data_IF_790887173698
#
_entry.id   IF_790887173698
#
_cell.length_a   1.000
_cell.length_b   1.000
_cell.length_c   1.000
_cell.angle_alpha   90.00
_cell.angle_beta   90.00
_cell.angle_gamma   90.00
#
_symmetry.space_group_name_H-M   'P 1'
#
loop_
_entity.id
_entity.type
_entity.pdbx_description
1 polymer ?
#
# COMPACT_ATOMS: atom_id res chain seq x y z
N UNK A 1 7.96 -10.48 -17.05
CA UNK A 1 7.42 -11.03 -16.57
C UNK A 1 7.26 -11.35 -15.43
N UNK A 2 6.43 -11.87 -14.96
CA UNK A 2 6.41 -12.25 -13.40
C UNK A 2 6.76 -13.67 -12.90
N UNK A 3 7.82 -13.72 -11.88
CA UNK A 3 8.44 -14.74 -11.60
C UNK A 3 7.98 -15.64 -10.27
N UNK A 4 6.61 -15.00 -9.80
CA UNK A 4 5.95 -15.46 -8.56
C UNK A 4 4.68 -15.85 -8.73
N UNK A 5 3.62 -16.26 -8.17
CA UNK A 5 2.27 -16.22 -8.04
C UNK A 5 1.82 -16.14 -6.81
N UNK A 6 0.56 -15.47 -6.76
CA UNK A 6 0.26 -15.43 -5.23
C UNK A 6 -1.07 -15.99 -5.00
N UNK A 7 -1.33 -16.58 -3.94
CA UNK A 7 -2.02 -17.16 -3.32
C UNK A 7 -3.87 -16.34 -3.79
N UNK A 8 -4.42 -17.36 -4.22
CA UNK A 8 -5.84 -16.46 -4.35
C UNK A 8 -6.13 -16.02 -5.32
N UNK A 9 -4.92 -15.36 -6.25
CA UNK A 9 -5.23 -14.40 -7.10
C UNK A 9 -3.86 -14.53 -8.43
N UNK A 10 -3.63 -14.15 -9.36
CA UNK A 10 -2.40 -14.22 -9.86
C UNK A 10 -2.38 -12.83 -10.33
N UNK A 11 -0.72 -12.59 -10.15
CA UNK A 11 -0.23 -11.23 -10.05
C UNK A 11 -0.50 -10.52 -11.38
N UNK A 12 -1.06 -10.98 -12.64
CA UNK A 12 -1.83 -10.19 -13.84
C UNK A 12 -3.46 -9.86 -13.47
N UNK A 13 -3.84 -10.67 -12.58
CA UNK A 13 -5.39 -10.09 -12.60
C UNK A 13 -5.15 -9.00 -11.63
N UNK A 14 -3.85 -9.20 -10.44
CA UNK A 14 -3.79 -8.16 -9.55
C UNK A 14 -3.46 -6.67 -10.14
N UNK A 15 -2.80 -6.48 -11.46
CA UNK A 15 -2.75 -5.78 -12.11
C UNK A 15 -3.90 -5.11 -12.66
N UNK A 16 -4.37 -5.99 -12.93
CA UNK A 16 -5.52 -5.35 -14.58
C UNK A 16 -6.76 -4.88 -13.47
N UNK A 17 -7.36 -5.33 -12.39
CA UNK A 17 -8.10 -4.57 -11.54
C UNK A 17 -7.44 -3.90 -10.82
N UNK A 18 -5.98 -3.27 -10.97
CA UNK A 18 -5.72 -2.40 -9.99
C UNK A 18 -5.80 -2.68 -8.36
N UNK A 19 -5.03 -3.15 -8.15
CA UNK A 19 -5.03 -2.92 -6.44
C UNK A 19 -5.55 -1.71 -5.66
N UNK A 20 -6.65 -1.36 -5.13
CA UNK A 20 -7.74 -0.13 -5.24
C UNK A 20 -6.79 1.26 -5.14
N UNK A 21 -5.43 1.14 -4.70
CA UNK A 21 -4.31 1.93 -4.79
C UNK A 21 -3.14 2.25 -6.05
N UNK A 22 -3.40 1.10 -6.83
CA UNK A 22 -2.09 1.44 -8.16
C UNK A 22 -3.08 1.33 -8.93
N UNK A 23 -2.41 2.11 -9.85
CA UNK A 23 -3.16 2.48 -11.31
C UNK A 23 -2.76 1.27 -12.12
N UNK A 24 -4.25 0.50 -12.67
CA UNK A 24 -4.12 -0.30 -13.13
C UNK A 24 -3.25 -0.47 -14.67
N UNK A 25 -2.34 -1.35 -14.95
CA UNK A 25 -1.72 -0.96 -16.49
C UNK A 25 -2.32 -1.10 -17.56
N UNK A 26 -3.87 -0.98 -17.67
CA UNK A 26 -4.91 -1.22 -18.61
C UNK A 26 -5.37 0.47 -18.56
N UNK A 27 -4.92 1.38 -18.02
CA UNK A 27 -5.24 2.87 -17.43
C UNK A 27 -4.65 3.24 -18.61
N UNK A 28 -5.35 4.35 -19.64
CA UNK A 28 -4.55 4.75 -20.95
C UNK A 28 -3.36 5.31 -20.73
N UNK A 29 -2.18 4.78 -20.02
CA UNK A 29 -0.79 5.51 -20.11
C UNK A 29 -0.41 5.49 -21.51
N UNK A 30 0.01 6.94 -22.04
CA UNK A 30 0.34 7.16 -22.62
C UNK A 30 1.92 6.34 -23.29
N UNK A 31 2.20 4.90 -22.80
CA UNK A 31 3.23 4.76 -22.82
C UNK A 31 3.93 4.26 -24.16
N UNK A 32 4.98 5.06 -24.48
CA UNK A 32 5.71 4.71 -26.19
C UNK A 32 5.90 3.27 -26.47
N UNK A 33 6.09 2.85 -25.09
CA UNK A 33 6.19 1.05 -25.78
C UNK A 33 5.50 0.18 -25.28
N UNK A 34 4.72 -0.86 -26.19
CA UNK A 34 3.79 -1.48 -25.75
C UNK A 34 5.12 -2.86 -24.79
N UNK A 35 3.84 -3.47 -23.53
CA UNK A 35 4.70 -3.98 -23.06
C UNK A 35 3.56 -5.83 -23.30
N UNK A 36 3.97 -7.01 -23.09
CA UNK A 36 4.06 -7.68 -23.17
C UNK A 36 4.15 -8.39 -21.68
N UNK A 37 2.90 -8.85 -20.88
CA UNK A 37 3.05 -9.43 -19.26
C UNK A 37 3.04 -10.61 -19.85
N UNK A 38 3.33 -11.82 -18.97
CA UNK A 38 3.07 -13.03 -18.91
C UNK A 38 3.51 -13.33 -17.13
N UNK A 39 2.84 -14.66 -16.94
CA UNK A 39 3.84 -15.32 -15.92
C UNK A 39 3.89 -16.89 -16.34
N UNK A 40 4.02 -16.93 -17.76
CA UNK A 40 4.46 -18.23 -18.53
C UNK A 40 6.13 -18.19 -18.18
N UNK A 41 6.67 -19.24 -17.86
CA UNK A 41 7.62 -19.74 -17.28
C UNK A 41 8.86 -19.97 -18.56
N UNK A 42 8.28 -20.69 -19.68
CA UNK A 42 9.08 -20.88 -21.24
C UNK A 42 9.38 -19.82 -21.83
N UNK A 43 8.45 -18.78 -21.26
CA UNK A 43 9.26 -17.37 -21.75
C UNK A 43 10.43 -16.72 -20.88
N UNK A 44 10.88 -17.04 -19.89
CA UNK A 44 11.64 -16.72 -18.49
C UNK A 44 13.21 -15.87 -19.71
N UNK A 45 13.69 -17.10 -20.58
CA UNK A 45 14.72 -16.22 -21.26
C UNK A 45 14.96 -15.03 -22.17
N UNK A 46 13.77 -14.98 -22.53
CA UNK A 46 13.53 -14.41 -23.52
C UNK A 46 12.76 -12.99 -23.20
N UNK A 47 12.17 -13.15 -21.74
CA UNK A 47 11.44 -11.59 -21.29
C UNK A 47 12.71 -10.52 -21.06
N UNK A 48 12.60 -9.84 -21.14
CA UNK A 48 13.30 -8.41 -21.22
C UNK A 48 13.41 -8.18 -19.31
N UNK A 49 12.78 -8.43 -18.66
CA UNK A 49 12.66 -8.10 -17.01
C UNK A 49 11.77 -9.13 -16.77
N UNK A 50 11.87 -9.34 -15.35
CA UNK A 50 12.02 -10.53 -14.45
C UNK A 50 11.22 -10.06 -13.12
N UNK A 51 9.79 -9.72 -12.79
CA UNK A 51 9.45 -9.28 -11.67
C UNK A 51 8.99 -10.43 -10.34
N UNK A 52 10.10 -9.63 -9.67
CA UNK A 52 9.53 -11.17 -8.28
C UNK A 52 8.75 -10.08 -7.09
N UNK A 53 7.74 -10.03 -6.66
CA UNK A 53 6.64 -9.88 -5.77
C UNK A 53 7.36 -10.47 -4.28
N UNK A 54 8.18 -9.48 -3.69
CA UNK A 54 8.20 -9.97 -2.06
C UNK A 54 7.11 -10.01 -0.95
N UNK A 55 6.04 -10.67 -1.06
CA UNK A 55 5.00 -10.45 -0.19
C UNK A 55 4.37 -12.05 0.18
N UNK A 56 4.46 -12.30 1.60
CA UNK A 56 4.12 -13.54 2.03
C UNK A 56 3.34 -14.19 1.53
N UNK A 57 1.82 -13.83 0.66
CA UNK A 57 0.97 -14.73 -0.07
C UNK A 57 1.83 -14.65 -1.52
N UNK A 58 2.96 -14.87 -1.62
CA UNK A 58 3.74 -15.07 -3.24
C UNK A 58 4.75 -15.49 -2.81
N UNK A 59 5.04 -16.83 -3.16
CA UNK A 59 6.11 -17.95 -2.45
C UNK A 59 7.16 -17.79 -3.65
N UNK A 60 8.21 -17.75 -3.59
CA UNK A 60 9.32 -17.50 -4.59
C UNK A 60 9.49 -19.43 -4.64
N UNK A 61 9.14 -20.10 -5.55
CA UNK A 61 9.21 -21.82 -5.17
C UNK A 61 10.21 -21.90 -6.41
N UNK A 62 10.27 -20.89 -7.64
CA UNK A 62 11.67 -21.40 -8.40
C UNK A 62 12.59 -20.09 -8.93
N UNK A 63 13.94 -20.08 -8.36
CA UNK A 63 14.82 -19.37 -9.07
C UNK A 63 15.00 -19.43 -10.65
N UNK A 64 15.23 -18.53 -11.41
CA UNK A 64 15.91 -18.65 -12.81
C UNK A 64 17.68 -19.27 -12.50
N UNK A 65 17.77 -20.15 -13.63
CA UNK A 65 18.59 -21.48 -12.93
C UNK A 65 20.09 -20.32 -13.56
N UNK A 66 19.64 -19.39 -14.31
CA UNK A 66 20.69 -18.87 -14.82
C UNK A 66 20.88 -17.45 -14.64
N UNK A 67 21.06 -16.38 -13.79
CA UNK A 67 21.18 -14.81 -14.16
C UNK A 67 21.49 -14.46 -15.08
N UNK A 68 21.15 -13.49 -16.25
CA UNK A 68 21.57 -13.37 -17.26
C UNK A 68 21.84 -11.81 -17.34
N UNK A 69 22.67 -11.38 -17.99
CA UNK A 69 23.06 -9.49 -18.08
C UNK A 69 22.00 -8.79 -18.71
N UNK A 70 21.38 -9.25 -19.88
CA UNK A 70 20.55 -8.79 -20.52
C UNK A 70 19.11 -8.28 -20.21
N UNK A 71 18.70 -9.24 -19.09
CA UNK A 71 17.73 -9.12 -18.41
C UNK A 71 17.41 -8.70 -17.18
N UNK A 72 16.52 -7.42 -16.73
CA UNK A 72 16.29 -6.89 -15.50
C UNK A 72 15.28 -7.62 -14.49
N UNK A 73 16.83 -7.94 -13.45
CA UNK A 73 15.78 -8.61 -11.87
C UNK A 73 15.24 -7.44 -11.45
N UNK A 74 13.50 -7.48 -10.94
CA UNK A 74 13.24 -6.19 -10.60
C UNK A 74 12.40 -7.06 -9.23
N UNK A 75 12.81 -6.84 -7.98
CA UNK A 75 12.61 -6.41 -6.88
C UNK A 75 11.18 -5.57 -6.32
N UNK A 76 10.03 -6.12 -6.77
CA UNK A 76 8.72 -5.39 -5.96
C UNK A 76 8.43 -5.51 -4.82
N UNK A 77 8.19 -4.92 -3.93
CA UNK A 77 7.38 -4.70 -2.71
C UNK A 77 6.70 -3.53 -2.12
N UNK A 78 5.69 -3.96 -1.73
CA UNK A 78 4.95 -2.84 -0.98
C UNK A 78 4.72 -2.62 0.21
N UNK A 79 5.05 -3.82 0.69
CA UNK A 79 5.61 -4.51 1.94
C UNK A 79 6.38 -3.78 3.00
N UNK A 80 6.21 -3.69 3.85
CA UNK A 80 7.00 -3.58 5.00
C UNK A 80 8.30 -4.30 5.21
N UNK A 81 9.84 -3.32 5.54
CA UNK A 81 10.74 -4.69 5.41
C UNK A 81 10.49 -5.79 6.96
N UNK A 82 10.16 -5.40 7.81
CA UNK A 82 9.54 -6.44 8.76
C UNK A 82 9.28 -7.52 8.56
N UNK A 83 8.05 -7.32 7.77
CA UNK A 83 6.79 -8.21 6.96
C UNK A 83 7.53 -9.16 5.90
N UNK A 84 8.24 -8.31 5.19
CA UNK A 84 8.70 -8.82 4.02
C UNK A 84 10.03 -10.18 4.69
N UNK A 85 10.76 -9.85 5.32
CA UNK A 85 11.65 -10.51 6.39
C UNK A 85 11.15 -11.91 6.88
N UNK A 86 9.71 -11.86 7.08
CA UNK A 86 9.02 -13.03 7.79
C UNK A 86 9.52 -14.12 6.32
N UNK A 87 8.76 -13.63 5.33
CA UNK A 87 8.86 -14.75 4.57
C UNK A 87 10.25 -15.04 3.60
N UNK A 88 10.80 -13.77 3.08
CA UNK A 88 12.48 -13.99 2.99
C UNK A 88 13.41 -13.66 3.70
N UNK A 89 14.55 -14.52 3.10
CA UNK A 89 15.66 -14.27 3.54
C UNK A 89 16.44 -12.76 3.06
N UNK A 90 16.85 -11.97 4.30
CA UNK A 90 17.48 -10.90 3.66
C UNK A 90 18.53 -10.99 2.99
N UNK A 91 19.00 -12.60 2.99
CA UNK A 91 20.50 -12.54 1.97
C UNK A 91 20.26 -12.47 0.10
N UNK A 92 18.55 -12.35 0.08
CA UNK A 92 18.21 -12.47 -1.20
C UNK A 92 17.78 -11.14 -1.50
N UNK A 93 18.13 -9.96 -1.13
CA UNK A 93 18.01 -8.97 -1.00
C UNK A 93 19.22 -8.10 -1.09
N UNK A 94 20.08 -8.31 -2.02
CA UNK A 94 21.71 -7.94 -2.26
C UNK A 94 21.58 -7.08 -3.77
N UNK A 95 22.14 -6.04 -3.64
CA UNK A 95 22.32 -5.64 -5.25
C UNK A 95 23.39 -6.14 -6.26
N UNK A 96 23.61 -7.22 -5.71
CA UNK A 96 24.11 -8.66 -6.77
C UNK A 96 23.17 -8.78 -7.40
N UNK A 97 22.14 -9.29 -6.83
CA UNK A 97 20.71 -10.19 -7.65
C UNK A 97 20.04 -9.13 -8.41
N UNK A 98 19.39 -8.45 -7.53
CA UNK A 98 17.99 -7.36 -8.06
C UNK A 98 18.93 -6.40 -9.28
N UNK A 99 18.46 -5.77 -10.33
CA UNK A 99 18.87 -4.60 -11.01
C UNK A 99 18.10 -3.47 -10.12
N UNK A 100 16.94 -3.61 -10.02
CA UNK A 100 15.63 -2.79 -10.22
C UNK A 100 14.76 -3.24 -8.69
N UNK A 101 14.23 -2.00 -7.81
CA UNK A 101 14.03 -2.11 -6.72
C UNK A 101 12.47 -1.02 -7.39
N UNK A 102 11.16 -1.72 -7.07
CA UNK A 102 9.66 -1.51 -7.12
C UNK A 102 9.40 -1.16 -5.33
N UNK A 103 9.14 0.18 -4.43
CA UNK A 103 8.85 0.06 -3.60
C UNK A 103 8.41 1.07 -3.17
N UNK A 104 7.55 1.14 -1.98
CA UNK A 104 7.30 2.67 -1.22
C UNK A 104 8.38 3.50 -1.07
N UNK A 105 9.62 3.15 -0.67
CA UNK A 105 10.93 4.14 -0.79
C UNK A 105 10.93 5.09 -1.97
N UNK A 106 11.47 6.54 -1.21
CA UNK A 106 11.59 7.14 -2.37
C UNK A 106 13.20 6.98 -2.44
N UNK A 107 13.68 6.06 -2.15
CA UNK A 107 15.08 6.01 -2.76
C UNK A 107 15.38 4.64 -3.16
N UNK A 108 14.23 3.81 -3.90
CA UNK A 108 14.40 2.90 -4.98
C UNK A 108 14.18 3.52 -6.50
N UNK A 109 14.68 2.79 -7.36
CA UNK A 109 14.60 3.04 -8.25
C UNK A 109 13.31 3.44 -8.87
N UNK A 110 12.29 2.78 -8.65
CA UNK A 110 11.11 3.50 -8.89
C UNK A 110 10.20 3.36 -7.65
N UNK A 111 9.75 4.75 -7.41
CA UNK A 111 9.28 5.04 -6.15
C UNK A 111 7.35 4.59 -6.62
N UNK A 112 7.15 3.88 -6.03
CA UNK A 112 5.81 2.96 -5.90
C UNK A 112 5.08 3.49 -4.48
N UNK A 113 4.30 4.77 -3.99
CA UNK A 113 3.96 4.54 -3.31
C UNK A 113 2.61 3.88 -2.60
N UNK A 114 1.62 4.07 -1.62
CA UNK A 114 -0.01 3.31 -1.94
C UNK A 114 -0.61 4.87 -2.18
N UNK A 115 0.04 5.71 -2.27
CA UNK A 115 -0.86 7.24 -3.14
C UNK A 115 0.22 8.44 -2.75
N UNK A 116 -0.38 10.03 -3.21
CA UNK A 116 0.37 11.05 -2.85
C UNK A 116 -0.61 12.05 -2.78
N UNK A 117 -0.10 13.21 -2.40
CA UNK A 117 -0.89 14.09 -2.07
C UNK A 117 -0.65 15.13 -3.49
N UNK A 118 -1.43 15.58 -4.72
CA UNK A 118 -0.66 16.48 -5.48
C UNK A 118 -1.40 17.73 -5.41
N UNK A 119 -0.66 18.96 -5.69
CA UNK A 119 -1.35 20.02 -5.57
C UNK A 119 -2.28 20.43 -6.38
N UNK A 120 -3.46 21.08 -6.21
CA UNK A 120 -4.86 21.29 -6.91
C UNK A 120 -4.01 22.33 -7.78
N UNK A 121 -4.26 22.59 -9.40
CA UNK A 121 -3.61 23.13 -10.53
C UNK A 121 -5.18 23.91 -10.76
N UNK A 122 -5.25 24.59 -12.27
CA UNK A 122 -6.55 25.31 -13.00
C UNK A 122 -6.43 23.67 -13.61
N UNK A 123 -5.76 23.28 -13.93
CA UNK A 123 -6.10 21.87 -14.68
C UNK A 123 -6.37 20.96 -14.24
N UNK A 124 -6.68 20.56 -12.88
CA UNK A 124 -7.47 18.98 -12.60
C UNK A 124 -8.80 19.05 -12.56
N UNK A 125 -9.04 17.68 -12.68
CA UNK A 125 -10.82 17.55 -13.14
C UNK A 125 -11.15 17.89 -11.93
N UNK A 126 -12.51 18.36 -12.21
CA UNK A 126 -13.41 18.69 -11.50
C UNK A 126 -13.84 17.88 -10.34
N UNK A 127 -14.19 16.56 -11.15
CA UNK A 127 -14.35 15.65 -10.43
C UNK A 127 -13.30 15.05 -9.37
N UNK A 128 -12.03 15.61 -9.43
CA UNK A 128 -11.51 15.39 -8.47
C UNK A 128 -11.20 16.22 -7.53
N UNK A 129 -11.69 17.27 -7.10
CA UNK A 129 -11.49 18.46 -6.23
C UNK A 129 -13.25 18.22 -5.63
N UNK A 130 -13.42 18.66 -4.46
CA UNK A 130 -14.05 18.76 -3.21
C UNK A 130 -14.22 20.36 -3.25
N UNK A 131 -15.55 20.81 -3.87
CA UNK A 131 -16.03 22.31 -3.07
C UNK A 131 -16.01 22.47 -1.46
N UNK A 132 -15.39 23.51 -0.80
CA UNK A 132 -16.02 24.03 0.33
C UNK A 132 -17.29 23.34 0.93
N UNK A 133 -18.10 23.96 0.19
CA UNK A 133 -19.52 23.44 0.55
C UNK A 133 -19.59 21.83 0.86
N UNK A 134 -19.11 20.81 0.23
CA UNK A 134 -19.30 19.30 -0.03
C UNK A 134 -18.15 19.00 1.14
N UNK A 135 -17.05 19.80 1.92
CA UNK A 135 -16.06 19.44 2.85
C UNK A 135 -16.99 19.47 3.74
N UNK A 136 -17.72 20.81 3.89
CA UNK A 136 -18.80 21.33 4.93
C UNK A 136 -19.69 20.22 5.40
N UNK A 137 -20.43 19.38 4.18
CA UNK A 137 -21.38 18.58 4.35
C UNK A 137 -20.90 17.63 5.05
N UNK A 138 -19.81 16.88 4.28
CA UNK A 138 -19.26 15.83 4.38
C UNK A 138 -18.47 15.71 5.98
N UNK A 139 -18.16 16.69 6.39
CA UNK A 139 -17.13 16.63 7.98
C UNK A 139 -18.12 16.83 8.57
N UNK A 140 -19.70 17.71 8.44
CA UNK A 140 -21.03 18.17 9.64
C UNK A 140 -21.55 16.51 9.87
N UNK A 141 -21.43 15.57 8.67
CA UNK A 141 -22.19 13.98 9.01
C UNK A 141 -21.42 13.36 9.71
N UNK A 142 -20.29 13.46 10.02
CA UNK A 142 -19.82 12.77 10.94
C UNK A 142 -20.02 12.80 13.15
N UNK A 143 -20.42 11.84 13.08
CA UNK A 143 -20.79 11.85 14.68
C UNK A 143 -20.34 10.97 15.47
N UNK A 144 -19.45 10.16 14.82
CA UNK A 144 -18.82 9.04 15.68
C UNK A 144 -17.12 9.63 15.70
N UNK A 145 -16.52 9.60 17.10
CA UNK A 145 -15.35 10.39 17.46
C UNK A 145 -14.30 9.42 16.43
N UNK A 146 -13.99 8.24 16.79
CA UNK A 146 -12.66 7.67 15.90
C UNK A 146 -12.97 5.63 15.64
N UNK A 147 -12.23 5.40 14.90
CA UNK A 147 -12.38 4.06 14.14
C UNK A 147 -10.87 3.38 14.17
N UNK A 148 -11.22 2.03 14.42
CA UNK A 148 -9.71 1.43 13.94
C UNK A 148 -10.22 -0.07 13.52
N UNK A 149 -9.82 -0.13 12.08
CA UNK A 149 -10.16 -1.85 10.99
C UNK A 149 -9.42 -2.44 11.24
N UNK A 150 -9.11 -3.37 11.89
CA UNK A 150 -7.52 -4.23 12.04
C UNK A 150 -8.00 -5.68 12.26
N UNK A 151 -7.41 -6.46 11.48
CA UNK A 151 -7.46 -8.07 11.14
C UNK A 151 -5.70 -8.75 11.20
N UNK A 152 -4.89 -8.27 11.61
CA UNK A 152 -3.97 -7.92 11.63
C UNK A 152 -3.16 -8.43 13.29
N UNK A 153 -2.92 -8.98 13.82
CA UNK A 153 -3.19 -8.93 15.28
C UNK A 153 -1.63 -9.12 15.74
N UNK A 154 -0.79 -9.01 17.28
CA UNK A 154 0.15 -9.28 17.37
C UNK A 154 1.45 -8.62 16.60
N UNK A 155 1.55 -7.32 16.68
CA UNK A 155 2.70 -6.98 15.58
C UNK A 155 3.42 -6.55 16.24
N UNK A 156 4.92 -6.00 15.99
CA UNK A 156 5.82 -5.63 16.61
C UNK A 156 5.75 -3.98 16.76
N UNK A 157 4.95 -3.56 16.00
CA UNK A 157 4.72 -2.14 16.10
C UNK A 157 4.69 -1.26 17.09
N UNK A 158 3.84 -1.72 18.23
CA UNK A 158 3.55 -1.49 19.52
C UNK A 158 1.87 -1.51 19.36
N UNK A 159 0.93 -1.13 18.00
CA UNK A 159 0.42 -0.72 17.97
C UNK A 159 -0.76 -1.27 18.68
N UNK A 160 -1.33 -2.65 19.04
CA UNK A 160 -2.01 -3.46 19.80
C UNK A 160 -2.09 -3.15 21.34
N UNK A 161 -1.26 -2.69 21.89
CA UNK A 161 -0.80 -2.13 23.23
C UNK A 161 -1.08 -1.08 22.90
N UNK A 162 -1.20 0.06 22.23
CA UNK A 162 -1.52 1.30 21.77
C UNK A 162 -3.05 1.03 21.91
N UNK A 163 -3.74 0.82 21.27
CA UNK A 163 -5.11 0.19 21.03
C UNK A 163 -5.41 0.02 22.28
N UNK A 164 -5.21 -0.76 22.84
CA UNK A 164 -5.43 -1.59 24.47
C UNK A 164 -5.58 -0.26 25.08
N UNK A 165 -4.71 0.30 25.61
CA UNK A 165 -4.58 1.58 26.15
C UNK A 165 -5.80 2.62 25.88
N UNK A 166 -6.10 2.88 24.77
CA UNK A 166 -6.75 3.79 24.10
C UNK A 166 -8.16 2.97 24.33
N UNK A 167 -8.44 1.79 24.29
CA UNK A 167 -9.52 1.46 24.80
C UNK A 167 -10.31 2.00 26.48
N UNK A 168 -9.17 2.43 26.95
CA UNK A 168 -9.56 2.30 28.86
C UNK A 168 -9.73 3.42 28.65
N UNK A 169 -9.00 4.83 27.39
CA UNK A 169 -9.23 6.17 27.75
C UNK A 169 -10.28 6.85 26.89
N UNK A 170 -10.71 5.84 25.93
CA UNK A 170 -11.49 6.92 24.95
C UNK A 170 -12.81 5.87 24.42
N UNK A 171 -13.53 6.19 24.24
CA UNK A 171 -14.84 5.39 23.63
C UNK A 171 -14.06 5.47 21.91
N UNK A 172 -14.08 4.48 21.09
CA UNK A 172 -13.98 4.41 19.93
C UNK A 172 -14.53 2.99 19.21
N UNK A 173 -14.84 3.14 17.83
CA UNK A 173 -14.96 1.64 17.34
C UNK A 173 -13.71 0.95 17.10
N UNK A 174 -14.05 -0.38 17.53
CA UNK A 174 -12.80 -1.01 17.18
C UNK A 174 -13.62 -2.39 16.02
N UNK A 175 -13.47 -2.43 15.09
CA UNK A 175 -13.40 -3.58 14.07
C UNK A 175 -12.02 -4.66 13.58
N UNK A 176 -12.48 -5.65 12.94
CA UNK A 176 -11.84 -6.69 12.39
C UNK A 176 -11.09 -7.78 13.28
N UNK A 177 -10.21 -9.00 12.93
CA UNK A 177 -10.29 -10.13 13.91
C UNK A 177 -9.62 -9.54 15.02
N UNK A 178 -8.71 -8.41 15.07
CA UNK A 178 -8.19 -7.93 16.78
C UNK A 178 -9.49 -7.46 17.48
N UNK A 179 -10.56 -6.66 16.68
CA UNK A 179 -11.62 -6.14 17.33
C UNK A 179 -12.73 -7.17 18.10
N UNK A 180 -12.93 -8.45 17.17
CA UNK A 180 -13.77 -10.03 17.45
C UNK A 180 -15.30 -9.25 16.86
N UNK A 181 -15.05 -8.00 16.00
CA UNK A 181 -16.34 -7.90 15.59
C UNK A 181 -15.79 -7.74 13.64
N UNK A 182 -16.69 -8.48 13.15
CA UNK A 182 -16.01 -8.45 11.16
C UNK A 182 -16.77 -6.98 11.00
N UNK A 183 -16.18 -6.42 9.75
CA UNK A 183 -16.67 -5.40 9.52
C UNK A 183 -15.65 -5.55 7.55
N UNK A 184 -16.91 -5.57 6.84
CA UNK A 184 -16.47 -6.07 5.22
C UNK A 184 -16.24 -4.18 5.31
N UNK A 185 -16.10 -4.83 3.23
CA UNK A 185 -15.38 -3.10 2.68
C UNK A 185 -16.67 -2.73 2.69
N UNK A 186 -18.32 -2.80 2.72
CA UNK A 186 -19.39 -1.56 2.73
C UNK A 186 -18.83 -1.41 4.30
N UNK A 187 -18.78 -2.03 5.90
CA UNK A 187 -18.63 -1.39 6.40
C UNK A 187 -17.43 -0.66 6.38
N UNK A 188 -16.68 -0.57 6.34
CA UNK A 188 -14.68 -0.47 6.26
C UNK A 188 -14.95 1.17 5.60
N UNK A 189 -15.73 1.56 4.36
CA UNK A 189 -16.45 2.93 3.66
C UNK A 189 -17.21 3.48 4.75
N UNK A 190 -18.32 2.60 5.08
CA UNK A 190 -19.04 3.51 5.89
C UNK A 190 -18.63 3.95 7.48
N UNK A 191 -18.10 3.21 8.35
CA UNK A 191 -17.10 3.41 9.00
C UNK A 191 -16.42 5.25 9.06
N UNK A 192 -15.65 4.82 7.45
CA UNK A 192 -14.90 5.91 7.68
C UNK A 192 -15.42 7.12 7.04
N UNK A 193 -17.09 7.16 6.49
CA UNK A 193 -17.88 8.18 6.25
C UNK A 193 -18.40 8.71 7.63
N UNK A 194 -18.73 7.79 9.04
CA UNK A 194 -19.26 8.12 9.80
C UNK A 194 -18.22 8.67 11.05
N UNK A 195 -16.81 8.21 11.30
CA UNK A 195 -15.88 8.77 12.02
C UNK A 195 -15.32 10.09 11.70
N UNK A 196 -15.14 10.86 12.90
CA UNK A 196 -13.77 11.96 12.72
C UNK A 196 -12.56 11.65 12.15
N UNK A 197 -12.19 10.36 13.35
CA UNK A 197 -10.81 10.07 13.36
C UNK A 197 -10.68 8.65 13.04
N UNK A 198 -9.74 8.49 12.24
CA UNK A 198 -9.45 7.09 11.56
C UNK A 198 -7.89 6.86 12.49
N UNK A 199 -7.96 5.33 13.31
CA UNK A 199 -6.51 5.37 13.97
C UNK A 199 -5.76 4.48 13.00
N UNK A 200 -5.20 4.72 11.63
CA UNK A 200 -4.33 4.37 10.67
C UNK A 200 -3.01 3.30 11.22
N UNK A 201 -3.40 2.79 12.23
CA UNK A 201 -2.02 2.62 13.31
C UNK A 201 -1.36 1.08 12.08
N UNK A 202 -0.40 1.49 11.93
CA UNK A 202 0.84 0.73 10.77
C UNK A 202 0.94 -0.45 11.39
N UNK A 203 1.29 -2.19 10.62
CA UNK A 203 1.79 -2.85 11.34
C UNK A 203 3.09 -3.04 11.89
N UNK A 204 3.94 -2.12 11.37
CA UNK A 204 5.16 -1.44 11.41
C UNK A 204 6.09 0.06 11.23
N UNK A 205 6.35 0.26 11.77
CA UNK A 205 6.79 1.59 12.25
C UNK A 205 8.48 1.60 11.36
N UNK A 206 8.19 1.72 9.92
CA UNK A 206 9.10 1.99 9.13
C UNK A 206 9.00 3.29 8.33
N UNK A 207 10.51 4.17 7.83
CA UNK A 207 10.22 5.21 7.48
C UNK A 207 9.28 4.79 5.64
N UNK A 208 8.95 6.10 5.59
CA UNK A 208 7.73 6.32 4.67
C UNK A 208 6.52 5.17 4.15
N UNK A 209 6.18 4.13 5.13
CA UNK A 209 5.51 3.12 5.08
C UNK A 209 4.23 3.71 5.92
N UNK A 210 3.46 4.37 4.58
CA UNK A 210 2.46 4.83 4.51
C UNK A 210 1.36 4.22 3.81
N UNK A 211 0.48 3.51 4.25
CA UNK A 211 -0.77 1.93 3.78
C UNK A 211 -1.98 2.66 3.35
N UNK A 212 -2.90 2.19 2.27
CA UNK A 212 -4.09 1.97 2.38
C UNK A 212 -4.62 2.49 3.81
N UNK A 213 -4.26 2.48 4.87
CA UNK A 213 -5.12 2.96 6.28
C UNK A 213 -5.21 4.21 6.06
N UNK A 214 -3.75 5.11 5.81
CA UNK A 214 -3.96 6.45 5.95
C UNK A 214 -4.53 7.03 5.06
N UNK A 215 -4.34 6.78 3.58
CA UNK A 215 -5.24 7.09 2.11
C UNK A 215 -6.62 7.19 2.06
N UNK A 216 -7.27 5.75 2.57
CA UNK A 216 -8.36 5.67 2.17
C UNK A 216 -9.47 6.40 3.51
N UNK A 217 -8.63 7.02 4.86
CA UNK A 217 -9.12 7.99 5.46
C UNK A 217 -9.43 9.34 4.96
N UNK A 218 -7.83 9.34 4.71
CA UNK A 218 -8.07 10.39 3.97
C UNK A 218 -9.13 10.92 2.48
N UNK A 219 -8.85 10.45 1.70
CA UNK A 219 -9.37 10.05 0.75
C UNK A 219 -11.50 10.34 1.11
N UNK A 220 -11.67 10.12 2.43
CA UNK A 220 -13.24 10.11 3.09
C UNK A 220 -13.35 11.61 3.81
N UNK A 221 -12.42 12.36 3.86
CA UNK A 221 -12.29 13.31 5.06
C UNK A 221 -12.34 13.09 6.29
N UNK A 222 -11.94 11.84 6.78
CA UNK A 222 -11.59 11.57 8.24
C UNK A 222 -10.22 11.44 8.65
N UNK A 223 -9.76 11.67 9.59
CA UNK A 223 -8.49 12.74 9.99
C UNK A 223 -7.71 11.44 10.25
N UNK A 224 -6.32 10.70 9.38
CA UNK A 224 -5.50 9.91 10.29
C UNK A 224 -5.18 10.20 11.18
N UNK A 225 -5.20 9.33 12.39
CA UNK A 225 -4.27 9.08 13.23
C UNK A 225 -3.00 8.04 13.59
N UNK A 226 -1.96 8.42 12.84
CA UNK A 226 -0.57 7.44 12.85
C UNK A 226 0.16 7.62 14.56
N UNK A 227 1.13 6.17 14.65
CA UNK A 227 1.79 5.64 15.29
C UNK A 227 2.93 6.63 15.15
N UNK A 228 3.40 7.62 14.40
CA UNK A 228 4.61 8.14 14.45
C UNK A 228 4.99 9.27 13.27
N UNK A 229 4.82 10.75 13.31
CA UNK A 229 4.77 11.50 12.44
C UNK A 229 6.48 11.38 11.62
N UNK A 230 7.59 10.64 12.33
CA UNK A 230 8.68 10.44 12.13
C UNK A 230 8.71 9.71 10.73
N UNK A 231 7.81 8.66 10.61
CA UNK A 231 6.57 7.76 9.15
C UNK A 231 7.00 8.44 8.02
N UNK A 232 6.79 10.00 8.28
CA UNK A 232 6.13 10.53 6.77
C UNK A 232 7.47 11.92 6.46
N UNK A 233 8.89 11.72 7.01
CA UNK A 233 10.20 12.54 7.11
C UNK A 233 10.14 12.78 6.00
N UNK A 234 9.96 12.27 5.08
CA UNK A 234 10.23 12.12 3.51
C UNK A 234 8.96 12.06 2.51
N UNK A 235 7.84 11.76 2.86
CA UNK A 235 6.71 11.94 2.08
C UNK A 235 6.11 13.08 1.65
N UNK A 236 6.31 14.20 2.61
CA UNK A 236 5.34 15.48 3.10
C UNK A 236 6.54 16.41 2.26
N UNK A 237 7.60 16.48 2.39
CA UNK A 237 8.47 17.43 2.19
C UNK A 237 8.25 18.81 0.83
N UNK A 238 7.90 18.01 -0.50
CA UNK A 238 7.18 19.19 -1.19
C UNK A 238 6.53 19.54 -1.15
N UNK A 239 5.83 19.39 -0.24
CA UNK A 239 4.10 20.11 0.10
C UNK A 239 4.36 21.52 1.26
N UNK A 240 5.54 21.39 1.27
CA UNK A 240 6.25 22.44 2.57
C UNK A 240 7.03 24.09 1.49
N UNK A 241 7.42 23.77 -0.06
CA UNK A 241 7.84 25.11 -0.73
C UNK A 241 6.77 25.17 -1.21
#
# INVERSE_FOLDING_TARGET
MWNNECIGDTMISMLDRGFPTYLPLNAQNKCPFKCEYTANRSLESNSSMLIFHLHGGCLIDHWPKKRTYNQNYVMFTVESPVYTLMYFNRSIMTDTFFNTTVTYRTDSTVFMPYDSLVRITADTPIEDRWTEHEVRQKVKNKTKLAVQVVSHCDVNSGRDLLTKTLQGMLNFDLYGSCGGRSCDANCYQSELDNHLFYFGFENSVCPQYVTEKFWRALRKLTVPVVLCRAVFSASFYELSK
#
